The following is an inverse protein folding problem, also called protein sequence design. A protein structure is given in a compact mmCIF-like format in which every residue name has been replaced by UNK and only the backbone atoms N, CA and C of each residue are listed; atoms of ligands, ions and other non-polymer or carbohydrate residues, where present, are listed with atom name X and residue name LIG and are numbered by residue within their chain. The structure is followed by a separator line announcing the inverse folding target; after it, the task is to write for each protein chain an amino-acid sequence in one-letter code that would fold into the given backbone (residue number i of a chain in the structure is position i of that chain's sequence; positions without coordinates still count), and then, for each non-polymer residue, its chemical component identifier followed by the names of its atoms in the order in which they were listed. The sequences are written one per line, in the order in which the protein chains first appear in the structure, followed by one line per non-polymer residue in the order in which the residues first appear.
data_IF_243904005363
#
_entry.id   IF_243904005363
#
_cell.length_a   1.000
_cell.length_b   1.000
_cell.length_c   1.000
_cell.angle_alpha   90.00
_cell.angle_beta   90.00
_cell.angle_gamma   90.00
#
_symmetry.space_group_name_H-M   'P 1'
#
loop_
_entity.id
_entity.type
_entity.pdbx_description
1 polymer ?
#
# COMPACT_ATOMS: atom_id res chain seq x y z
N UNK A 1 5.69 13.77 3.25
CA UNK A 1 6.93 12.87 2.11
C UNK A 1 5.76 11.72 1.98
N UNK A 2 5.16 11.03 2.62
CA UNK A 2 4.72 9.55 2.07
C UNK A 2 3.44 10.11 0.92
N UNK A 3 2.40 11.17 1.47
CA UNK A 3 1.02 11.65 0.90
C UNK A 3 1.78 12.00 -0.51
N UNK A 4 2.93 13.06 -0.90
CA UNK A 4 3.16 13.63 -1.57
C UNK A 4 3.65 12.04 -2.71
N UNK A 5 4.46 11.20 -2.30
CA UNK A 5 5.10 9.99 -3.08
C UNK A 5 3.79 9.18 -3.44
N UNK A 6 2.82 8.70 -2.83
CA UNK A 6 1.42 7.99 -3.10
C UNK A 6 0.77 9.06 -4.01
N UNK A 7 0.57 10.24 -4.07
CA UNK A 7 0.16 11.05 -5.24
C UNK A 7 1.22 10.91 -7.00
N UNK A 8 2.32 11.06 -6.29
CA UNK A 8 3.59 10.90 -7.53
C UNK A 8 3.29 9.53 -8.24
N UNK A 9 2.49 8.44 -7.35
CA UNK A 9 2.94 7.04 -7.77
C UNK A 9 1.42 6.78 -8.34
N UNK A 10 0.25 7.24 -7.64
CA UNK A 10 -1.01 6.79 -8.30
C UNK A 10 -0.99 7.98 -10.00
N UNK A 11 -0.21 9.13 -9.60
CA UNK A 11 -0.53 9.72 -10.94
C UNK A 11 0.18 9.02 -12.19
N UNK A 12 1.16 8.25 -11.61
CA UNK A 12 1.97 7.28 -12.43
C UNK A 12 1.60 6.15 -13.07
N UNK A 13 0.09 5.61 -12.77
CA UNK A 13 -0.53 4.64 -12.60
C UNK A 13 -1.81 4.81 -13.38
N UNK A 14 -1.91 5.96 -13.28
CA UNK A 14 -3.49 6.62 -14.03
C UNK A 14 -3.72 6.03 -15.64
N UNK A 15 -2.31 6.11 -15.98
CA UNK A 15 -2.01 5.57 -17.67
C UNK A 15 -1.24 4.38 -17.70
N UNK A 16 -1.51 3.15 -18.50
CA UNK A 16 -0.57 1.94 -18.80
C UNK A 16 0.89 2.39 -18.99
N UNK A 17 1.76 1.27 -17.85
CA UNK A 17 2.99 1.57 -18.03
C UNK A 17 3.54 1.90 -19.19
N UNK A 18 4.61 2.48 -19.46
CA UNK A 18 5.42 2.37 -20.40
C UNK A 18 6.35 1.03 -20.52
N UNK A 19 6.41 0.41 -22.02
CA UNK A 19 7.44 -0.93 -22.03
C UNK A 19 8.66 -0.48 -21.60
N UNK A 20 8.86 0.46 -22.31
CA UNK A 20 10.49 1.18 -22.24
C UNK A 20 11.00 2.18 -20.96
N UNK A 21 12.12 1.21 -20.21
CA UNK A 21 12.23 2.18 -19.19
C UNK A 21 12.87 3.80 -19.51
N UNK A 22 13.38 3.83 -20.07
CA UNK A 22 13.01 5.51 -21.00
C UNK A 22 11.94 6.36 -20.88
N UNK A 23 11.07 6.00 -21.64
CA UNK A 23 9.96 6.56 -21.39
C UNK A 23 9.39 6.60 -20.35
N UNK A 24 9.37 5.59 -19.11
CA UNK A 24 8.31 5.48 -17.64
C UNK A 24 8.98 6.57 -17.15
N UNK A 25 10.55 6.56 -17.26
CA UNK A 25 11.63 7.64 -16.32
C UNK A 25 10.90 8.46 -16.41
N UNK A 26 11.00 9.32 -18.04
CA UNK A 26 10.95 10.63 -18.40
C UNK A 26 9.37 10.95 -17.84
N UNK A 27 8.52 9.69 -18.30
CA UNK A 27 6.64 10.13 -17.25
C UNK A 27 6.97 10.43 -15.80
N UNK A 28 7.64 9.70 -14.86
CA UNK A 28 7.91 9.83 -13.99
C UNK A 28 8.74 10.85 -13.41
N UNK A 29 9.71 11.38 -14.18
CA UNK A 29 10.56 12.65 -14.12
C UNK A 29 9.34 14.18 -14.29
N UNK A 30 8.51 13.89 -15.11
CA UNK A 30 7.34 15.11 -15.66
C UNK A 30 6.24 14.90 -14.57
N UNK A 31 6.15 13.84 -13.70
CA UNK A 31 5.05 13.56 -12.82
C UNK A 31 5.75 14.51 -11.28
N UNK A 32 6.67 14.04 -11.46
CA UNK A 32 7.41 14.67 -10.25
C UNK A 32 8.09 16.27 -9.98
N UNK A 33 7.98 16.28 -11.15
CA UNK A 33 8.52 18.10 -11.18
C UNK A 33 7.37 18.66 -11.31
N UNK A 34 6.07 18.77 -11.74
CA UNK A 34 5.21 18.75 -11.79
C UNK A 34 4.00 18.31 -10.34
N UNK A 35 3.98 17.58 -10.03
CA UNK A 35 3.76 17.59 -8.10
C UNK A 35 4.97 18.58 -6.62
N UNK A 36 6.32 18.36 -7.67
CA UNK A 36 7.00 18.92 -6.57
C UNK A 36 6.94 20.75 -6.60
N UNK A 37 6.52 21.02 -8.29
CA UNK A 37 6.19 22.17 -8.52
C UNK A 37 5.11 23.03 -7.44
N UNK A 38 3.82 22.34 -7.71
CA UNK A 38 3.11 22.70 -7.02
C UNK A 38 3.14 22.71 -5.16
N UNK A 39 4.02 21.85 -4.95
CA UNK A 39 4.34 21.68 -3.50
C UNK A 39 5.16 23.19 -2.86
N UNK A 40 5.78 23.52 -3.87
CA UNK A 40 6.89 24.47 -3.77
C UNK A 40 6.78 26.01 -3.65
N UNK A 41 7.27 26.64 -2.27
CA UNK A 41 6.84 27.88 -2.27
C UNK A 41 8.04 28.52 -2.78
N UNK A 42 8.02 29.36 -3.49
CA UNK A 42 9.58 30.09 -4.14
C UNK A 42 10.77 29.36 -3.75
N UNK A 43 10.84 27.25 -4.28
CA UNK A 43 12.14 26.82 -4.15
C UNK A 43 12.03 26.91 -2.69
N UNK A 44 11.57 26.98 -2.33
CA UNK A 44 11.76 26.88 -0.60
C UNK A 44 10.59 25.75 -0.11
N UNK A 45 10.06 24.92 -0.74
CA UNK A 45 9.20 23.65 -0.67
C UNK A 45 7.93 24.40 0.21
N UNK A 46 7.23 23.51 0.93
CA UNK A 46 5.98 23.50 1.38
C UNK A 46 5.98 24.81 2.23
N UNK A 47 5.17 25.43 3.06
CA UNK A 47 4.89 26.05 4.01
C UNK A 47 5.29 25.62 5.24
N UNK A 48 4.84 24.32 5.35
CA UNK A 48 5.60 23.15 6.65
C UNK A 48 6.59 22.49 6.87
N UNK A 49 7.78 23.42 5.79
CA UNK A 49 9.37 23.12 6.28
C UNK A 49 9.94 24.03 6.86
N UNK A 50 10.26 24.17 8.03
CA UNK A 50 10.84 25.10 8.34
C UNK A 50 12.70 25.75 8.18
N UNK A 51 12.82 24.50 7.70
CA UNK A 51 14.75 24.79 6.65
C UNK A 51 14.61 24.43 5.19
N UNK A 52 14.61 25.35 4.40
CA UNK A 52 14.90 25.36 2.85
C UNK A 52 16.03 24.06 2.45
N UNK A 53 16.79 24.09 3.22
CA UNK A 53 18.15 23.07 3.01
C UNK A 53 17.30 21.40 3.39
N UNK A 54 16.28 21.09 4.03
CA UNK A 54 15.64 19.99 4.53
C UNK A 54 14.73 19.72 3.42
N UNK A 55 14.59 20.63 2.69
CA UNK A 55 13.17 20.27 1.28
C UNK A 55 14.76 19.93 0.42
N UNK A 56 15.56 20.54 -0.22
CA UNK A 56 16.38 20.04 -1.26
C UNK A 56 17.15 18.36 -1.06
N UNK A 57 17.28 18.32 0.51
CA UNK A 57 17.57 16.91 0.66
C UNK A 57 16.18 16.17 0.05
N UNK A 58 15.08 16.50 0.81
CA UNK A 58 13.55 15.46 0.66
C UNK A 58 13.36 15.18 -0.97
N UNK A 59 13.59 16.13 -1.61
CA UNK A 59 13.83 15.96 -3.29
C UNK A 59 14.82 15.08 -3.34
N UNK A 60 15.88 15.21 -3.39
CA UNK A 60 17.04 14.01 -3.81
C UNK A 60 16.48 13.03 -3.56
N UNK A 61 15.94 12.67 -2.11
CA UNK A 61 15.13 11.59 -1.47
C UNK A 61 14.02 10.94 -2.50
N UNK A 62 13.11 12.01 -2.61
CA UNK A 62 12.23 11.38 -3.44
C UNK A 62 12.58 11.16 -5.35
N UNK A 63 13.60 11.55 -5.60
CA UNK A 63 13.86 11.58 -7.44
C UNK A 63 14.71 9.76 -6.71
N UNK A 64 15.45 10.01 -5.91
CA UNK A 64 16.25 8.28 -5.50
C UNK A 64 15.22 7.04 -5.83
N UNK A 65 14.01 7.47 -5.27
CA UNK A 65 13.15 6.18 -4.90
C UNK A 65 12.34 6.11 -6.13
N UNK A 66 11.90 6.90 -6.71
CA UNK A 66 10.75 7.09 -7.55
C UNK A 66 11.52 6.80 -9.07
N UNK A 67 12.88 6.72 -9.26
CA UNK A 67 13.82 6.09 -10.18
C UNK A 67 13.97 4.66 -10.13
N UNK A 68 14.24 4.15 -9.15
CA UNK A 68 14.11 2.81 -9.10
C UNK A 68 13.26 2.02 -9.27
N UNK A 69 11.86 2.27 -8.52
CA UNK A 69 10.28 2.44 -8.44
C UNK A 69 9.88 2.26 -9.78
N UNK A 70 10.61 2.89 -10.97
CA UNK A 70 10.26 2.78 -12.64
C UNK A 70 10.60 1.20 -12.54
N UNK A 71 12.06 0.96 -12.82
CA UNK A 71 12.14 -0.19 -12.91
C UNK A 71 11.51 -1.35 -12.32
N UNK A 72 10.87 -1.41 -11.41
CA UNK A 72 9.98 -2.12 -10.87
C UNK A 72 8.67 -2.38 -11.86
N UNK A 73 7.95 -1.26 -12.02
CA UNK A 73 6.76 -1.14 -12.62
C UNK A 73 6.93 -1.10 -13.95
N UNK A 74 8.09 -1.08 -14.59
CA UNK A 74 8.26 -1.38 -16.49
C UNK A 74 8.09 -2.56 -16.01
N UNK A 75 8.98 -3.93 -15.13
CA UNK A 75 8.72 -5.49 -15.16
C UNK A 75 7.19 -5.72 -14.56
N UNK A 76 6.91 -5.07 -14.23
CA UNK A 76 5.45 -5.65 -14.24
C UNK A 76 4.41 -5.34 -15.38
N UNK A 77 4.68 -4.35 -15.87
CA UNK A 77 3.93 -4.05 -17.24
C UNK A 77 4.54 -4.84 -18.34
N UNK A 78 5.81 -5.28 -18.44
CA UNK A 78 6.49 -6.53 -19.86
C UNK A 78 5.99 -7.76 -19.14
N UNK A 79 5.73 -8.21 -17.64
CA UNK A 79 4.91 -9.45 -17.37
C UNK A 79 3.15 -9.35 -17.73
N UNK A 80 2.97 -8.66 -18.07
CA UNK A 80 1.62 -8.36 -18.90
C UNK A 80 0.46 -7.66 -17.37
N UNK A 81 0.96 -7.33 -16.47
CA UNK A 81 0.27 -6.53 -15.14
C UNK A 81 -0.26 -5.65 -16.32
N UNK A 82 -1.95 -5.43 -15.48
CA UNK A 82 -1.99 -3.85 -15.96
C UNK A 82 -2.96 -3.77 -14.72
N UNK A 83 -2.57 -2.18 -14.51
CA UNK A 83 -3.56 -1.78 -13.47
C UNK A 83 -5.06 -1.48 -13.49
N UNK A 84 -5.94 -1.69 -12.81
CA UNK A 84 -7.16 -1.33 -12.93
C UNK A 84 -7.33 0.18 -12.22
N UNK A 85 -7.77 1.29 -13.18
CA UNK A 85 -7.64 2.53 -12.91
C UNK A 85 -8.89 3.58 -11.75
N UNK A 86 -9.83 2.37 -12.70
CA UNK A 86 -11.25 2.22 -11.46
C UNK A 86 -10.68 2.36 -10.07
N UNK A 87 -9.63 2.02 -9.69
CA UNK A 87 -9.61 1.36 -8.67
C UNK A 87 -8.19 2.49 -7.51
N UNK A 88 -7.98 3.38 -8.55
CA UNK A 88 -6.52 4.36 -8.63
C UNK A 88 -7.12 5.55 -7.24
N UNK A 89 -7.94 6.06 -7.46
CA UNK A 89 -9.01 7.28 -6.81
C UNK A 89 -10.24 6.74 -5.76
N UNK A 90 -10.71 5.68 -6.30
CA UNK A 90 -11.68 5.11 -5.66
C UNK A 90 -11.83 3.98 -4.67
N UNK A 91 -12.74 3.74 -3.87
CA UNK A 91 -12.72 2.40 -2.96
C UNK A 91 -13.36 1.69 -3.72
N UNK A 92 -12.47 0.19 -3.45
CA UNK A 92 -13.26 -1.07 -3.69
C UNK A 92 -14.65 -1.30 -3.26
N UNK A 93 -15.66 -1.56 -4.46
CA UNK A 93 -17.00 -2.14 -3.67
C UNK A 93 -17.27 -2.64 -2.30
N UNK A 94 -17.76 -2.84 -1.31
CA UNK A 94 -17.89 -3.39 -0.35
C UNK A 94 -18.37 -4.61 -0.85
N UNK A 95 -17.64 -5.93 0.02
CA UNK A 95 -18.38 -6.65 0.16
C UNK A 95 -17.93 -7.74 1.83
N UNK A 96 -19.16 -8.53 1.69
CA UNK A 96 -19.09 -9.30 3.02
C UNK A 96 -17.80 -10.59 3.60
N UNK A 97 -16.98 -10.81 4.27
CA UNK A 97 -16.16 -11.63 4.65
C UNK A 97 -17.05 -12.43 5.53
N UNK A 98 -17.50 -13.39 5.68
CA UNK A 98 -18.43 -13.82 6.86
C UNK A 98 -19.45 -12.69 6.80
N UNK A 99 -19.30 -12.78 7.94
CA UNK A 99 -20.68 -11.80 8.89
C UNK A 99 -20.30 -10.08 8.72
N UNK A 100 -18.99 -10.14 8.80
CA UNK A 100 -18.33 -8.78 8.58
C UNK A 100 -18.70 -7.96 7.07
N UNK A 101 -18.95 -6.67 6.84
CA UNK A 101 -19.07 -5.93 5.56
C UNK A 101 -17.60 -5.13 5.83
N UNK A 102 -16.79 -5.63 4.70
CA UNK A 102 -15.90 -4.57 4.61
C UNK A 102 -15.41 -3.83 4.00
N UNK A 103 -14.69 -2.48 3.44
CA UNK A 103 -14.69 -1.75 2.72
C UNK A 103 -13.41 -0.88 3.02
N UNK A 104 -12.80 -0.46 1.78
CA UNK A 104 -11.40 -0.02 1.62
C UNK A 104 -10.79 0.65 0.31
N UNK A 105 -9.96 1.63 0.49
CA UNK A 105 -9.25 2.09 -0.81
C UNK A 105 -7.60 1.37 -0.95
N UNK A 106 -7.27 0.37 -2.04
CA UNK A 106 -5.92 -0.11 -1.87
C UNK A 106 -5.41 1.42 -2.23
N UNK A 107 -4.13 1.30 -2.50
CA UNK A 107 -3.10 2.01 -3.01
C UNK A 107 -2.98 1.80 -4.49
N UNK A 108 -2.88 0.57 -4.52
CA UNK A 108 -2.80 0.13 -6.22
C UNK A 108 -3.49 -1.54 -6.56
N UNK A 109 -4.26 -1.37 -7.42
CA UNK A 109 -4.54 -3.27 -7.98
C UNK A 109 -4.03 -3.15 -9.41
N UNK A 110 -3.63 -4.50 -9.57
CA UNK A 110 -3.18 -4.53 -10.97
C UNK A 110 -3.68 -6.09 -11.10
N UNK A 111 -4.06 -6.38 -12.69
CA UNK A 111 -4.25 -8.12 -13.08
C UNK A 111 -3.30 -8.36 -14.10
N UNK A 112 -3.03 -9.55 -14.02
CA UNK A 112 -2.84 -10.59 -15.27
C UNK A 112 -3.87 -10.94 -15.97
N UNK A 113 -4.14 -11.30 -17.35
CA UNK A 113 -4.70 -11.78 -18.06
C UNK A 113 -4.41 -12.60 -18.87
N UNK A 114 -5.16 -14.30 -19.02
CA UNK A 114 -4.90 -15.23 -19.82
C UNK A 114 -6.04 -16.03 -20.85
N UNK A 115 -5.42 -15.56 -21.93
CA UNK A 115 -7.18 -16.13 -22.49
C UNK A 115 -8.34 -15.21 -22.12
N UNK A 116 -8.50 -13.96 -21.93
CA UNK A 116 -9.46 -12.86 -21.87
C UNK A 116 -9.84 -12.64 -19.95
N UNK A 117 -9.23 -13.91 -19.97
CA UNK A 117 -9.47 -14.46 -18.18
C UNK A 117 -8.63 -14.12 -16.94
N UNK A 118 -8.97 -12.76 -16.05
CA UNK A 118 -8.37 -12.74 -14.84
C UNK A 118 -7.35 -14.04 -14.74
N UNK A 119 -6.54 -14.36 -14.53
CA UNK A 119 -5.71 -15.46 -14.04
C UNK A 119 -5.12 -14.96 -12.97
N UNK A 120 -4.39 -13.90 -12.23
CA UNK A 120 -4.15 -12.99 -11.64
C UNK A 120 -4.09 -11.55 -11.11
N UNK A 121 -4.38 -11.44 -9.49
CA UNK A 121 -4.57 -10.49 -9.13
C UNK A 121 -3.49 -10.02 -8.40
N UNK A 122 -3.15 -8.75 -7.70
CA UNK A 122 -1.82 -7.76 -7.22
C UNK A 122 -2.34 -6.88 -6.98
N UNK A 123 -2.40 -7.20 -5.67
CA UNK A 123 -2.37 -5.94 -4.73
C UNK A 123 -1.18 -4.93 -3.90
N UNK A 124 -0.64 -3.71 -4.34
CA UNK A 124 0.37 -3.49 -3.65
C UNK A 124 0.10 -2.28 -2.95
N UNK A 125 0.73 -1.69 -1.86
CA UNK A 125 0.69 -1.36 -0.97
C UNK A 125 2.23 -0.78 -0.86
N UNK A 126 2.13 1.17 -0.73
CA UNK A 126 3.04 1.90 -1.13
C UNK A 126 3.65 2.21 0.58
N UNK A 127 4.66 1.78 0.98
CA UNK A 127 4.60 2.45 2.75
C UNK A 127 6.08 3.12 2.33
N UNK A 128 6.28 4.53 2.83
CA UNK A 128 7.47 5.18 2.89
C UNK A 128 8.28 4.73 4.59
N UNK A 129 8.81 3.66 4.20
CA UNK A 129 9.30 3.39 5.73
C UNK A 129 10.31 2.37 4.89
N UNK A 130 11.91 2.35 5.50
CA UNK A 130 12.76 1.65 5.14
C UNK A 130 12.40 0.47 6.15
N UNK A 131 13.08 -0.92 5.16
CA UNK A 131 13.28 -2.09 5.92
C UNK A 131 13.74 -2.35 6.85
N UNK A 132 13.36 -3.32 7.82
CA UNK A 132 13.46 -3.71 9.54
C UNK A 132 13.14 -5.25 9.16
N UNK A 133 13.69 -5.85 9.60
CA UNK A 133 13.31 -7.27 10.19
C UNK A 133 12.47 -7.43 10.63
N UNK A 134 11.75 -6.34 12.19
CA UNK A 134 10.37 -6.03 12.40
C UNK A 134 9.71 -5.97 11.81
N UNK A 135 10.27 -4.92 10.55
CA UNK A 135 9.03 -4.02 9.29
C UNK A 135 8.45 -5.17 8.88
N UNK A 136 9.22 -6.37 8.29
CA UNK A 136 8.93 -7.21 7.29
C UNK A 136 7.82 -8.24 8.02
N UNK A 137 8.08 -8.96 9.11
CA UNK A 137 7.36 -9.37 9.74
C UNK A 137 5.80 -8.73 10.37
N UNK A 138 5.98 -7.79 11.10
CA UNK A 138 4.47 -6.43 11.14
C UNK A 138 3.88 -6.92 9.80
N UNK A 139 4.39 -6.55 8.45
CA UNK A 139 3.56 -6.24 7.34
C UNK A 139 3.01 -7.57 6.87
N UNK A 140 3.67 -8.79 7.09
CA UNK A 140 2.79 -10.44 7.05
C UNK A 140 1.88 -10.30 7.66
N UNK A 141 1.50 -9.79 9.19
CA UNK A 141 0.47 -10.17 9.79
C UNK A 141 -0.28 -9.15 10.01
N UNK A 142 -0.20 -8.23 9.00
CA UNK A 142 -1.15 -7.11 8.87
C UNK A 142 -2.55 -8.03 7.62
N UNK A 143 -3.48 -7.19 8.52
CA UNK A 143 -4.82 -7.75 7.75
C UNK A 143 -5.22 -6.99 6.04
N UNK A 144 -4.58 -5.36 6.19
CA UNK A 144 -4.57 -4.57 4.95
C UNK A 144 -4.81 -5.27 3.67
N UNK A 145 -3.47 -5.51 3.44
CA UNK A 145 -4.11 -6.25 2.06
C UNK A 145 -4.55 -7.70 1.43
N UNK A 146 -4.48 -8.85 2.37
CA UNK A 146 -5.36 -9.66 1.92
C UNK A 146 -7.53 -9.11 2.11
N UNK A 147 -7.57 -8.07 3.09
CA UNK A 147 -9.16 -7.40 2.70
C UNK A 147 -9.13 -6.89 1.76
N UNK A 148 -7.91 -6.13 1.17
CA UNK A 148 -7.90 -5.06 -0.23
C UNK A 148 -8.06 -6.59 -1.66
N UNK A 149 -7.31 -7.90 -1.48
CA UNK A 149 -7.09 -8.72 -2.19
C UNK A 149 -8.41 -9.96 -1.95
N UNK A 150 -9.10 -10.14 -1.28
CA UNK A 150 -10.37 -10.12 -1.51
C UNK A 150 -11.32 -9.13 -1.67
N UNK A 151 -11.67 -7.61 -1.47
CA UNK A 151 -12.26 -7.08 -2.16
C UNK A 151 -12.03 -6.81 -3.50
N UNK A 152 -10.89 -6.68 -4.00
CA UNK A 152 -10.57 -6.75 -5.74
C UNK A 152 -11.23 -8.13 -6.13
N UNK A 153 -11.00 -9.48 -5.78
CA UNK A 153 -11.56 -10.54 -6.12
C UNK A 153 -13.03 -10.48 -6.50
N UNK A 154 -13.96 -9.87 -5.66
CA UNK A 154 -14.90 -9.69 -5.77
C UNK A 154 -15.66 -8.45 -6.56
N UNK A 155 -14.43 -7.07 -6.58
CA UNK A 155 -15.38 -6.47 -7.56
C UNK A 155 -14.83 -6.25 -8.81
N UNK A 156 -13.86 -7.17 -9.10
CA UNK A 156 -13.30 -7.61 -10.72
C UNK A 156 -13.73 -9.44 -10.98
N UNK A 157 -14.79 -10.06 -10.23
CA UNK A 157 -16.01 -11.07 -10.83
C UNK A 157 -14.72 -11.92 -10.96
N UNK A 158 -13.46 -12.16 -10.36
CA UNK A 158 -12.37 -13.19 -10.51
C UNK A 158 -12.81 -14.75 -9.99
N UNK A 159 -12.34 -15.61 -10.30
CA UNK A 159 -12.85 -17.00 -9.70
C UNK A 159 -11.93 -16.65 -8.46
N UNK A 160 -12.10 -17.54 -7.70
CA UNK A 160 -11.29 -18.04 -6.32
C UNK A 160 -10.25 -18.62 -6.39
N UNK A 161 -10.15 -19.78 -7.46
CA UNK A 161 -8.83 -19.70 -8.16
C UNK A 161 -7.74 -18.88 -8.53
N UNK A 162 -7.91 -17.61 -9.02
CA UNK A 162 -7.28 -17.03 -9.26
C UNK A 162 -6.12 -16.92 -8.24
N UNK A 163 -5.07 -16.41 -8.92
CA UNK A 163 -3.38 -16.24 -7.82
C UNK A 163 -3.61 -14.76 -7.27
N UNK A 164 -3.63 -14.92 -6.08
CA UNK A 164 -3.59 -13.67 -5.28
C UNK A 164 -2.14 -13.06 -4.49
N UNK A 165 -1.63 -12.54 -5.19
CA UNK A 165 0.03 -11.68 -4.58
C UNK A 165 -0.27 -10.55 -3.92
N UNK A 166 0.05 -10.28 -2.56
CA UNK A 166 0.10 -8.62 -1.77
C UNK A 166 1.91 -8.31 -1.83
N UNK A 167 2.09 -7.22 -1.96
CA UNK A 167 2.96 -7.09 -2.04
C UNK A 167 2.90 -5.34 -1.12
N UNK A 168 4.07 -5.23 -0.53
CA UNK A 168 4.01 -4.22 0.46
C UNK A 168 5.88 -3.57 -0.34
N UNK A 169 5.72 -2.37 -0.57
CA UNK A 169 6.75 -1.20 -1.76
C UNK A 169 7.30 -0.65 -0.37
N UNK A 170 8.54 -0.73 -0.17
CA UNK A 170 9.15 -0.21 0.78
C UNK A 170 10.13 0.73 0.45
N UNK A 171 9.73 1.99 0.32
CA UNK A 171 9.93 3.48 -0.66
C UNK A 171 10.87 3.83 0.13
N UNK A 172 11.65 3.31 1.44
CA UNK A 172 12.88 4.52 1.94
C UNK A 172 14.31 3.43 1.83
N UNK A 173 13.93 2.22 1.35
CA UNK A 173 15.32 0.91 1.49
C UNK A 173 15.92 1.28 -0.19
N UNK A 174 17.39 1.72 0.56
CA UNK A 174 17.75 0.82 -1.20
C UNK A 174 17.55 0.16 -2.05
N UNK A 175 17.38 0.20 -3.44
CA UNK A 175 17.15 -1.02 -3.99
C UNK A 175 15.07 -1.18 -4.04
N UNK A 176 14.95 -0.46 -3.05
CA UNK A 176 13.14 -0.51 -3.02
C UNK A 176 12.70 -1.65 -3.24
N UNK A 177 12.88 -2.56 -1.92
CA UNK A 177 12.66 -3.83 -1.70
C UNK A 177 11.06 -3.85 -1.72
N UNK A 178 10.86 -5.15 -2.05
CA UNK A 178 9.31 -6.11 -2.41
C UNK A 178 9.30 -6.89 -1.32
N UNK A 179 8.42 -6.77 -0.30
CA UNK A 179 8.32 -8.04 0.53
C UNK A 179 6.69 -7.96 -0.12
N UNK A 180 6.93 -9.80 -0.86
CA UNK A 180 5.59 -9.85 -1.47
C UNK A 180 5.60 -11.42 -0.59
N UNK A 181 4.05 -11.69 -0.68
CA UNK A 181 3.61 -13.30 -0.21
C UNK A 181 1.99 -13.70 -1.29
N UNK A 182 1.63 -15.01 -1.18
CA UNK A 182 0.82 -14.84 -1.48
C UNK A 182 -0.19 -15.31 -0.79
N UNK A 183 -1.54 -14.99 -1.13
CA UNK A 183 -2.86 -15.03 -0.49
C UNK A 183 -3.99 -15.89 -1.58
N UNK A 184 -3.87 -17.33 -0.45
CA UNK A 184 -4.58 -18.03 -0.83
C UNK A 184 -6.28 -18.39 -0.14
N UNK A 185 -7.13 -19.07 0.42
CA UNK A 185 -8.33 -18.98 0.66
C UNK A 185 -7.92 -19.43 2.35
N UNK A 186 -6.70 -19.94 2.68
CA UNK A 186 -6.30 -19.73 4.01
C UNK A 186 -6.46 -18.54 5.07
N UNK A 187 -5.87 -18.06 3.84
CA UNK A 187 -5.47 -16.38 4.46
C UNK A 187 -7.02 -15.74 4.50
N UNK A 188 -7.56 -15.83 3.47
CA UNK A 188 -8.54 -14.94 3.98
C UNK A 188 -9.54 -16.01 5.28
N UNK A 189 -9.58 -17.32 5.35
CA UNK A 189 -10.45 -17.78 6.55
C UNK A 189 -9.47 -16.81 7.71
N UNK A 190 -8.08 -17.14 7.84
CA UNK A 190 -7.42 -16.38 9.15
C UNK A 190 -8.02 -15.56 9.28
N UNK A 191 -8.23 -14.61 7.98
CA UNK A 191 -8.54 -13.16 8.49
C UNK A 191 -9.86 -13.09 9.15
N UNK A 192 -10.81 -13.83 8.28
CA UNK A 192 -12.40 -13.82 8.54
C UNK A 192 -12.45 -14.20 9.84
N UNK A 193 -11.91 -15.20 10.37
CA UNK A 193 -11.81 -15.53 12.13
C UNK A 193 -11.41 -14.37 12.95
N UNK A 194 -10.31 -14.04 12.56
CA UNK A 194 -9.78 -12.55 13.60
C UNK A 194 -10.70 -11.34 13.64
N UNK A 195 -10.72 -10.66 11.76
CA UNK A 195 -11.73 -10.15 11.84
C UNK A 195 -13.31 -10.17 12.51
N UNK A 196 -13.75 -11.57 12.98
CA UNK A 196 -15.15 -11.58 13.19
C UNK A 196 -15.05 -11.81 14.77
N UNK A 197 -13.93 -12.17 15.26
CA UNK A 197 -13.47 -12.32 16.68
C UNK A 197 -13.44 -10.63 17.54
N UNK A 198 -12.73 -9.49 16.61
CA UNK A 198 -12.52 -8.13 16.55
C UNK A 198 -13.72 -7.79 17.01
N UNK A 199 -14.98 -8.16 15.90
CA UNK A 199 -16.13 -7.11 15.85
C UNK A 199 -16.66 -7.66 16.91
N UNK A 200 -16.96 -8.80 17.16
CA UNK A 200 -17.60 -9.32 18.48
C UNK A 200 -17.59 -8.55 20.16
N UNK A 201 -15.58 -8.71 20.07
CA UNK A 201 -14.98 -8.29 21.11
C UNK A 201 -15.50 -6.81 21.39
N UNK A 202 -15.45 -6.11 20.35
CA UNK A 202 -16.16 -4.36 20.06
C UNK A 202 -17.53 -4.75 20.46
N UNK A 203 -18.82 -5.73 19.85
CA UNK A 203 -20.18 -5.72 20.05
C UNK A 203 -20.35 -6.18 21.70
N UNK A 204 -19.40 -6.93 22.05
CA UNK A 204 -19.16 -6.96 23.96
C UNK A 204 -18.76 -5.76 24.55
N UNK A 205 -18.53 -5.01 24.18
CA UNK A 205 -17.93 -3.45 25.10
C UNK A 205 -16.64 -4.10 25.90
N UNK A 206 -15.89 -5.33 25.06
CA UNK A 206 -14.66 -5.58 25.97
C UNK A 206 -13.10 -4.57 24.89
N UNK A 207 -13.22 -3.29 25.97
CA UNK A 207 -12.26 -2.12 25.02
C UNK A 207 -11.19 -2.24 25.56
N UNK A 208 -10.95 -2.86 26.82
CA UNK A 208 -10.10 -2.80 27.49
C UNK A 208 -8.74 -3.22 27.11
N UNK A 209 -7.75 -2.54 26.48
CA UNK A 209 -6.36 -3.32 26.05
C UNK A 209 -5.44 -4.14 26.84
N UNK A 210 -5.31 -5.47 26.20
CA UNK A 210 -5.10 -7.16 26.56
C UNK A 210 -3.39 -6.75 26.79
N UNK A 211 -3.05 -6.93 27.59
CA UNK A 211 -1.85 -7.29 28.00
C UNK A 211 -0.82 -8.25 27.17
N UNK A 212 -1.66 -9.24 26.61
CA UNK A 212 -1.13 -10.76 26.71
C UNK A 212 -0.82 -9.88 24.61
N UNK A 213 -1.69 -9.21 23.96
CA UNK A 213 -1.21 -9.13 22.55
C UNK A 213 0.11 -8.00 23.09
N UNK A 214 1.09 -8.38 22.55
CA UNK A 214 1.95 -7.83 22.49
C UNK A 214 1.86 -6.08 21.55
N UNK A 215 1.75 -4.93 22.18
CA UNK A 215 1.00 -3.87 21.51
C UNK A 215 2.66 -2.64 22.02
N UNK A 216 2.68 -2.53 20.48
CA UNK A 216 3.74 -0.79 20.77
C UNK A 216 3.07 0.45 20.84
N UNK A 217 3.01 0.52 22.52
CA UNK A 217 2.17 1.36 22.74
C UNK A 217 3.47 2.98 22.41
N UNK A 218 4.43 2.95 21.65
CA UNK A 218 5.40 4.34 21.95
C UNK A 218 5.16 4.86 21.25
N UNK A 219 4.14 4.91 19.78
CA UNK A 219 3.70 5.95 19.22
C UNK A 219 1.44 5.85 19.45
N UNK A 220 1.11 5.36 20.47
CA UNK A 220 -0.15 5.52 20.53
C UNK A 220 -0.63 6.79 21.18
N UNK A 221 -1.15 7.77 20.49
CA UNK A 221 -1.61 9.03 21.18
C UNK A 221 -2.75 8.56 22.80
N UNK A 222 -3.39 7.71 22.90
CA UNK A 222 -3.95 6.71 23.65
C UNK A 222 -3.06 6.40 24.74
N UNK A 223 -1.67 6.36 24.95
CA UNK A 223 -1.16 5.89 26.08
C UNK A 223 -1.54 5.87 27.62
N UNK A 224 -1.45 7.61 27.19
CA UNK A 224 -1.85 7.98 28.54
C UNK A 224 -2.81 7.90 29.53
N UNK A 225 -4.02 7.30 28.60
CA UNK A 225 -5.37 7.13 28.87
C UNK A 225 -5.59 5.46 29.28
N UNK A 226 -4.58 4.72 28.65
CA UNK A 226 -4.63 3.50 28.82
C UNK A 226 -4.51 2.64 30.42
N UNK A 227 -3.98 3.45 30.88
CA UNK A 227 -2.70 3.24 32.04
C UNK A 227 -2.06 1.59 32.57
N UNK A 228 -1.76 1.02 31.59
CA UNK A 228 -1.16 0.20 31.27
C UNK A 228 0.11 0.56 31.40
N UNK A 229 1.20 1.24 32.19
CA UNK A 229 2.26 1.05 32.44
C UNK A 229 3.21 0.03 32.21
N UNK A 230 3.65 -0.62 31.68
CA UNK A 230 4.93 -1.50 30.99
C UNK A 230 4.83 -2.42 31.89
N UNK A 231 5.25 -3.69 30.93
CA UNK A 231 6.29 -4.40 31.19
C UNK A 231 7.94 -4.70 30.21
#
# INVERSE_FOLDING_TARGET
MGILLHGILRDFHSEPVPASPELARSRMDEIVARKLAAADVNGQGPHSVFDPSLWKIRRKQIMAVVDEYVNFAVRDALDGFETQSAYLDAALPPAHLGEVLLCGKPDHVSTHRSGGRIDAIRIDDFKYSAISGSTARLLKESFQIPIYAYLAMHALGADKSVRMDGRYLLLRSPENPIVSYSIDETVFDDVRMRVEALVRKVGEGKLHPDPAERQDCVDCEYRRLCRLYGT
#
